data_IF_181226611926
#
_entry.id   IF_181226611926
#
_cell.length_a   1.000
_cell.length_b   1.000
_cell.length_c   1.000
_cell.angle_alpha   90.00
_cell.angle_beta   90.00
_cell.angle_gamma   90.00
#
_symmetry.space_group_name_H-M   'P 1'
#
loop_
_entity.id
_entity.type
_entity.pdbx_description
1 polymer ?
#
# COMPACT_ATOMS: atom_id res chain seq x y z
N UNK A 1 4.30 -3.23 13.23
CA UNK A 1 3.82 -1.73 12.63
C UNK A 1 2.40 -2.20 12.10
N UNK A 2 2.57 -3.63 10.96
CA UNK A 2 1.62 -3.96 10.42
C UNK A 2 0.59 -4.27 10.66
N UNK A 3 -0.14 -4.67 11.80
CA UNK A 3 -1.38 -4.52 12.54
C UNK A 3 -2.13 -3.62 12.48
N UNK A 4 -1.11 -2.31 12.28
CA UNK A 4 -2.04 -1.13 12.48
C UNK A 4 -1.89 -0.08 11.25
N UNK A 5 -1.69 -0.79 10.35
CA UNK A 5 -1.54 -0.26 8.88
C UNK A 5 -2.87 -0.25 8.26
N UNK A 6 -2.97 1.27 7.28
CA UNK A 6 -4.50 1.09 6.77
C UNK A 6 -4.73 -0.06 5.50
N UNK A 7 -3.62 -0.41 4.68
CA UNK A 7 -3.07 -1.05 3.52
C UNK A 7 -1.78 -1.80 3.19
N UNK A 8 -1.85 -3.05 2.68
CA UNK A 8 -0.62 -3.26 2.49
C UNK A 8 -0.58 -3.10 1.12
N UNK A 9 0.48 -2.55 0.22
CA UNK A 9 0.82 -2.42 -1.42
C UNK A 9 1.58 -4.03 -1.94
N UNK A 10 1.05 -4.47 -2.42
CA UNK A 10 1.66 -5.43 -3.15
C UNK A 10 1.81 -5.90 -4.37
N UNK A 11 3.79 -6.19 -4.84
CA UNK A 11 3.96 -6.40 -5.94
C UNK A 11 4.19 -8.20 -5.28
N UNK A 12 2.69 -8.65 -6.26
CA UNK A 12 2.77 -10.60 -5.58
C UNK A 12 4.10 -11.13 -5.81
N UNK A 13 5.17 -11.93 -4.42
CA UNK A 13 5.97 -12.86 -4.66
C UNK A 13 7.56 -11.62 -4.54
N UNK A 14 7.24 -10.50 -5.02
CA UNK A 14 8.44 -9.58 -4.71
C UNK A 14 8.39 -8.47 -3.53
N UNK A 15 7.04 -7.80 -3.21
CA UNK A 15 7.30 -6.69 -2.49
C UNK A 15 6.26 -6.83 -1.51
N UNK A 16 6.19 -6.03 -0.53
CA UNK A 16 5.21 -5.55 0.33
C UNK A 16 5.20 -4.29 0.96
N UNK A 17 4.39 -3.20 0.80
CA UNK A 17 4.38 -2.33 1.55
C UNK A 17 3.32 -1.58 2.37
N UNK A 18 3.27 -1.64 3.61
CA UNK A 18 2.36 -1.46 4.70
C UNK A 18 2.53 0.44 4.93
N UNK A 19 1.41 0.70 4.37
CA UNK A 19 0.83 2.18 4.64
C UNK A 19 0.29 2.60 5.70
N UNK A 20 0.05 3.78 6.48
CA UNK A 20 -0.67 4.55 7.36
C UNK A 20 -0.87 5.60 6.79
N UNK A 21 -1.90 6.23 7.02
CA UNK A 21 -2.09 7.75 6.94
C UNK A 21 -2.78 8.20 8.44
N UNK A 22 -2.45 9.14 9.10
CA UNK A 22 -3.01 9.75 10.30
C UNK A 22 -3.47 10.71 9.54
N UNK A 23 -5.05 11.05 9.30
CA UNK A 23 -5.37 12.63 9.11
C UNK A 23 -5.33 13.44 10.17
N UNK A 24 -5.37 12.95 11.39
CA UNK A 24 -4.69 13.96 12.65
C UNK A 24 -3.61 14.87 12.98
N UNK A 25 -2.59 14.02 12.16
CA UNK A 25 -0.85 14.32 11.64
C UNK A 25 -1.10 15.38 10.84
N UNK A 26 -1.97 15.71 10.03
CA UNK A 26 -1.95 16.15 8.69
C UNK A 26 -0.74 16.20 7.78
N UNK A 27 -0.51 14.98 7.89
CA UNK A 27 0.80 14.75 7.17
C UNK A 27 -0.08 13.78 5.62
N UNK A 28 1.10 13.34 5.03
CA UNK A 28 1.28 12.33 3.85
C UNK A 28 1.00 11.24 4.96
N UNK A 29 0.37 9.79 4.08
CA UNK A 29 0.87 8.93 4.03
C UNK A 29 2.19 8.02 4.43
N UNK A 30 2.31 7.35 4.99
CA UNK A 30 4.21 6.83 5.73
C UNK A 30 4.02 5.24 5.16
N UNK A 31 5.02 4.95 5.20
CA UNK A 31 5.27 3.77 5.19
C UNK A 31 5.84 3.11 6.75
N UNK A 32 4.91 2.11 6.84
CA UNK A 32 5.59 1.73 7.97
C UNK A 32 5.96 0.56 8.42
N UNK A 33 6.04 0.15 7.29
CA UNK A 33 6.64 -1.81 6.92
C UNK A 33 7.06 -1.54 5.44
N UNK A 34 8.22 -2.04 5.32
CA UNK A 34 8.04 -2.53 3.89
C UNK A 34 9.23 -4.05 3.78
N UNK A 35 9.25 -4.71 2.58
CA UNK A 35 10.33 -6.10 2.35
C UNK A 35 9.53 -6.25 1.35
N UNK A 36 10.84 -7.30 0.91
CA UNK A 36 10.66 -8.33 -0.30
C UNK A 36 10.99 -9.28 -0.29
N UNK A 37 10.62 -10.76 -1.17
CA UNK A 37 10.58 -11.78 -1.05
C UNK A 37 10.34 -12.73 0.44
N UNK A 38 10.51 -13.28 1.65
CA UNK A 38 10.41 -13.83 2.30
C UNK A 38 10.09 -12.48 3.54
N UNK A 39 10.46 -11.44 3.61
CA UNK A 39 9.94 -10.49 4.34
C UNK A 39 8.68 -9.81 4.02
N UNK A 40 8.54 -10.36 2.59
CA UNK A 40 6.82 -9.78 2.08
C UNK A 40 6.07 -10.57 2.64
N UNK A 41 6.14 -11.48 2.28
CA UNK A 41 5.58 -12.93 2.45
C UNK A 41 4.89 -12.63 4.30
N UNK A 42 5.94 -12.42 4.99
CA UNK A 42 5.46 -12.30 6.55
C UNK A 42 4.50 -10.91 6.58
N UNK A 43 4.96 -10.09 5.76
CA UNK A 43 4.34 -8.84 6.04
C UNK A 43 2.76 -8.83 5.44
N UNK A 44 2.38 -9.79 4.35
CA UNK A 44 1.13 -10.11 3.80
C UNK A 44 0.71 -11.17 4.99
N UNK A 45 1.65 -12.14 5.33
CA UNK A 45 0.40 -12.66 6.40
C UNK A 45 0.37 -12.19 7.78
N UNK A 46 0.91 -11.20 8.16
CA UNK A 46 0.53 -10.12 9.60
C UNK A 46 -0.76 -9.50 8.68
N UNK A 47 -0.85 -8.70 7.44
CA UNK A 47 -2.00 -7.89 6.97
C UNK A 47 -3.22 -8.94 7.26
N UNK A 48 -2.93 -10.15 6.62
CA UNK A 48 -4.36 -11.00 6.75
C UNK A 48 -4.79 -11.50 7.62
N UNK A 49 -3.85 -11.66 8.72
CA UNK A 49 -4.28 -12.07 10.22
C UNK A 49 -4.78 -10.50 11.35
N UNK A 50 -4.56 -9.44 10.65
CA UNK A 50 -4.80 -8.61 11.35
C UNK A 50 -6.06 -7.67 10.51
N UNK A 51 -6.55 -8.32 9.35
CA UNK A 51 -7.91 -7.58 8.79
C UNK A 51 -7.24 -6.39 8.05
N UNK A 52 -6.14 -6.65 7.79
CA UNK A 52 -5.23 -5.23 6.98
C UNK A 52 -5.34 -5.40 5.50
N UNK A 53 -6.24 -4.39 4.77
CA UNK A 53 -6.48 -4.80 3.24
C UNK A 53 -5.35 -4.98 2.66
N UNK A 54 -5.55 -6.15 1.52
CA UNK A 54 -3.86 -5.94 0.20
C UNK A 54 -4.13 -5.63 -0.73
N UNK A 55 -3.76 -4.75 -1.34
CA UNK A 55 -4.09 -4.31 -2.49
C UNK A 55 -2.79 -4.29 -3.75
N UNK A 56 -3.33 -5.46 -4.90
CA UNK A 56 -2.07 -5.61 -6.11
C UNK A 56 -1.81 -4.60 -6.48
N UNK A 57 -0.60 -3.63 -6.68
CA UNK A 57 -0.06 -3.02 -7.65
C UNK A 57 0.93 -2.69 -7.68
N UNK A 58 2.16 -3.65 -8.74
CA UNK A 58 3.04 -3.76 -8.62
C UNK A 58 3.66 -2.59 -9.34
N UNK A 59 3.55 -1.71 -10.18
CA UNK A 59 4.01 -0.06 -10.22
C UNK A 59 3.91 0.32 -8.64
N UNK A 60 3.10 0.68 -7.84
CA UNK A 60 3.37 1.28 -6.96
C UNK A 60 3.87 0.65 -6.19
N UNK A 61 3.66 -0.61 -5.73
CA UNK A 61 4.82 -1.31 -4.52
C UNK A 61 6.33 -1.12 -5.19
N UNK A 62 6.91 -1.09 -6.23
CA UNK A 62 7.88 -0.78 -6.57
C UNK A 62 8.64 0.63 -6.31
N UNK A 63 7.41 1.65 -6.87
CA UNK A 63 7.99 2.89 -6.40
C UNK A 63 7.80 2.84 -5.26
N UNK A 64 7.11 2.83 -4.26
CA UNK A 64 7.02 2.78 -3.04
C UNK A 64 8.46 2.22 -2.19
N UNK A 65 8.40 1.46 -2.46
CA UNK A 65 9.71 0.58 -2.21
C UNK A 65 11.09 1.38 -2.22
N UNK A 66 11.23 1.90 -3.64
CA UNK A 66 12.41 1.85 -4.04
C UNK A 66 12.27 3.86 -2.88
N UNK A 67 11.82 4.17 -3.16
CA UNK A 67 11.65 5.95 -2.90
C UNK A 67 11.27 6.13 -1.36
N UNK A 68 11.16 5.30 -0.42
CA UNK A 68 10.25 5.62 1.18
C UNK A 68 10.82 5.05 1.99
N UNK A 69 11.93 5.57 2.79
CA UNK A 69 12.21 4.71 4.09
C UNK A 69 10.79 4.33 5.06
N UNK A 70 11.08 2.96 5.51
CA UNK A 70 10.24 2.89 6.49
C UNK A 70 10.06 4.19 7.90
N UNK A 71 9.10 4.45 8.30
CA UNK A 71 8.55 5.81 8.93
C UNK A 71 8.86 7.05 8.55
N UNK A 72 9.25 7.14 6.97
CA UNK A 72 9.16 8.60 6.36
C UNK A 72 7.58 8.66 5.51
N UNK A 73 7.25 9.27 5.29
CA UNK A 73 6.06 10.45 4.34
C UNK A 73 6.37 9.77 2.98
N UNK A 74 5.69 9.43 2.06
CA UNK A 74 5.45 8.90 0.40
C UNK A 74 6.30 10.46 -0.49
N UNK A 75 6.60 9.75 -1.19
CA UNK A 75 6.96 11.81 -1.98
C UNK A 75 6.14 11.78 -2.65
N UNK A 76 6.13 13.40 -2.79
CA UNK A 76 4.88 13.98 -3.00
C UNK A 76 4.39 13.27 -4.67
N UNK A 77 5.26 13.23 -5.83
CA UNK A 77 4.56 12.28 -7.01
C UNK A 77 3.94 11.36 -6.80
N UNK A 78 3.54 10.42 -5.76
CA UNK A 78 3.14 9.33 -5.60
C UNK A 78 1.87 9.52 -4.68
N UNK A 79 1.01 11.08 -4.49
CA UNK A 79 -0.08 11.46 -3.52
C UNK A 79 -1.04 11.31 -4.57
N UNK A 80 -0.97 11.87 -5.63
CA UNK A 80 -2.53 10.69 -6.40
C UNK A 80 -2.61 9.36 -6.28
N UNK A 81 -1.62 8.63 -6.79
CA UNK A 81 -1.52 7.34 -6.67
C UNK A 81 -2.19 6.75 -5.24
N UNK A 82 -1.69 7.19 -4.13
CA UNK A 82 -1.85 6.68 -2.51
C UNK A 82 -3.25 7.37 -2.22
N UNK A 83 -3.45 8.68 -2.95
CA UNK A 83 -4.96 8.70 -2.77
C UNK A 83 -6.19 8.04 -2.97
N UNK A 84 -5.89 7.18 -3.94
CA UNK A 84 -6.58 6.30 -4.73
C UNK A 84 -6.89 5.32 -4.26
N UNK A 85 -6.06 4.70 -3.41
CA UNK A 85 -5.88 3.78 -2.75
C UNK A 85 -6.20 3.51 -1.18
N UNK A 86 -6.13 5.13 -0.86
CA UNK A 86 -6.22 5.51 0.66
C UNK A 86 -8.07 5.69 0.20
N UNK A 87 -8.46 5.74 -0.77
CA UNK A 87 -10.34 6.28 -1.15
C UNK A 87 -10.69 4.69 -0.84
N UNK A 88 -10.18 3.94 -1.86
CA UNK A 88 -10.75 2.59 -1.67
C UNK A 88 -10.69 1.98 -0.80
N UNK A 89 -10.06 2.31 0.31
CA UNK A 89 -9.57 1.58 1.65
C UNK A 89 -10.79 1.93 2.43
N UNK A 90 -11.32 3.53 2.49
CA UNK A 90 -12.21 3.73 3.13
C UNK A 90 -13.54 3.37 2.45
N UNK A 91 -14.02 3.26 1.93
CA UNK A 91 -15.20 2.55 1.11
C UNK A 91 -15.01 1.28 1.23
N UNK A 92 -14.05 0.84 1.39
CA UNK A 92 -14.43 -0.79 1.49
C UNK A 92 -14.41 -1.21 2.94
N UNK A 93 -13.98 -0.38 4.20
CA UNK A 93 -14.31 -0.42 5.50
C UNK A 93 -15.16 0.21 5.79
N UNK A 94 -16.10 0.83 4.94
CA UNK A 94 -17.54 1.58 5.18
C UNK A 94 -18.50 0.75 4.63
N UNK A 95 -18.12 -0.37 3.32
CA UNK A 95 -19.28 -1.31 3.13
C UNK A 95 -19.26 -2.47 3.73
N UNK A 96 -18.07 -2.80 4.01
CA UNK A 96 -17.65 -3.89 5.62
C UNK A 96 -18.34 -3.60 6.35
N UNK A 97 -18.48 -2.47 6.90
CA UNK A 97 -19.59 -2.25 8.15
C UNK A 97 -20.59 -2.02 7.84
N UNK A 98 -21.32 -1.72 6.97
CA UNK A 98 -22.75 -1.69 6.60
C UNK A 98 -23.30 -2.95 6.31
N UNK A 99 -22.31 -4.05 6.25
CA UNK A 99 -22.95 -5.85 5.18
C UNK A 99 -22.96 -5.39 3.71
N UNK A 100 -22.35 -4.48 3.17
CA UNK A 100 -22.40 -4.55 1.88
C UNK A 100 -21.20 -4.99 1.17
N UNK A 101 -21.18 -5.22 -0.31
CA UNK A 101 -20.37 -6.10 -0.84
C UNK A 101 -18.82 -4.92 -1.00
N UNK A 102 -17.43 -5.66 -0.87
CA UNK A 102 -16.45 -4.95 -1.51
C UNK A 102 -16.20 -4.39 -2.84
N UNK A 103 -15.50 -2.95 -2.87
CA UNK A 103 -16.01 -2.03 -4.15
C UNK A 103 -14.35 -3.16 -4.94
N UNK A 104 -14.09 -2.75 -6.29
CA UNK A 104 -13.19 -3.81 -6.81
C UNK A 104 -11.90 -2.72 -6.90
N UNK A 105 -10.58 -3.26 -6.75
CA UNK A 105 -9.66 -2.39 -6.55
C UNK A 105 -9.65 -1.22 -7.49
N UNK A 106 -8.68 -0.49 -7.19
CA UNK A 106 -8.31 0.61 -8.09
C UNK A 106 -7.29 -0.10 -9.13
N UNK A 107 -7.42 0.61 -10.35
CA UNK A 107 -6.47 -0.45 -11.62
C UNK A 107 -6.07 0.71 -12.30
N UNK A 108 -4.62 0.86 -12.37
CA UNK A 108 -4.22 1.52 -13.35
C UNK A 108 -3.85 3.01 -12.62
N UNK A 109 -3.26 2.74 -11.63
CA UNK A 109 -3.26 4.05 -10.46
C UNK A 109 -1.73 4.49 -11.37
N UNK A 110 -2.00 6.33 -10.86
CA UNK A 110 -0.92 7.06 -11.69
C UNK A 110 0.10 7.31 -11.27
N UNK A 111 1.26 6.06 -11.55
CA UNK A 111 2.64 5.96 -10.68
C UNK A 111 3.60 6.70 -12.18
N UNK A 112 4.36 7.74 -11.56
CA UNK A 112 5.25 8.53 -12.28
C UNK A 112 6.08 6.92 -13.42
N UNK A 113 6.77 7.08 -14.59
CA UNK A 113 7.24 6.10 -14.53
C UNK A 113 9.04 6.38 -14.39
N UNK A 114 9.41 7.25 -14.03
CA UNK A 114 10.66 7.52 -13.38
C UNK A 114 10.86 6.71 -11.94
N UNK A 115 9.93 6.85 -11.09
CA UNK A 115 9.97 6.17 -10.23
C UNK A 115 9.89 4.43 -9.81
N UNK A 116 9.22 4.22 -11.14
CA UNK A 116 8.71 2.66 -10.92
C UNK A 116 10.17 1.96 -11.88
N UNK A 117 10.62 1.34 -11.18
CA UNK A 117 11.89 0.59 -11.47
C UNK A 117 11.86 -0.72 -12.66
N UNK A 118 10.45 -0.79 -12.88
CA UNK A 118 10.04 -1.74 -13.57
C UNK A 118 10.44 -3.49 -12.90
N UNK A 119 9.47 -4.25 -13.45
CA UNK A 119 9.99 -5.71 -13.46
C UNK A 119 11.51 -5.78 -13.46
N UNK A 120 12.27 -5.94 -12.37
CA UNK A 120 13.78 -6.66 -12.52
C UNK A 120 14.25 -7.50 -12.70
N UNK A 121 15.55 -8.12 -13.01
CA UNK A 121 15.80 -9.20 -13.41
C UNK A 121 15.21 -9.97 -12.14
N UNK A 122 14.62 -11.15 -11.92
CA UNK A 122 14.07 -12.23 -10.59
C UNK A 122 15.42 -13.21 -10.56
#
# INVERSE_FOLDING_TARGET
EVPKADVVVTNPTHYAVALKYDADAMGAPRVVAKGMNLIAQNIRDLAAANSVPLLEAPPLARALYRHTEIGASIPAALYTAVAEVMAWVYQLNHFIAQGGLPREQPADLPVPPELDPGPGPD
#
